data_IF_487640366470
#
_entry.id   IF_487640366470
#
_cell.length_a   1.000
_cell.length_b   1.000
_cell.length_c   1.000
_cell.angle_alpha   90.00
_cell.angle_beta   90.00
_cell.angle_gamma   90.00
#
_symmetry.space_group_name_H-M   'P 1'
#
loop_
_entity.id
_entity.type
_entity.pdbx_description
1 polymer ?
#
# COMPACT_ATOMS: atom_id res chain seq x y z
N UNK A 1 12.82 -8.28 -30.53
CA UNK A 1 13.23 -7.39 -31.95
C UNK A 1 12.55 -6.12 -31.99
N UNK A 2 13.57 -4.58 -32.29
CA UNK A 2 12.62 -3.68 -32.39
C UNK A 2 11.99 -3.43 -33.81
N UNK A 3 10.49 -3.21 -33.66
CA UNK A 3 10.01 -3.47 -35.39
C UNK A 3 9.75 -1.98 -35.25
N UNK A 4 9.22 -1.57 -37.04
CA UNK A 4 8.76 -0.32 -37.46
C UNK A 4 7.13 -0.01 -37.60
N UNK A 5 6.31 0.74 -36.96
CA UNK A 5 4.65 1.27 -37.44
C UNK A 5 4.58 2.49 -37.99
N UNK A 6 3.71 2.64 -38.85
CA UNK A 6 3.26 3.94 -39.04
C UNK A 6 2.03 4.44 -38.22
N UNK A 7 2.23 5.25 -37.86
CA UNK A 7 1.18 6.10 -37.46
C UNK A 7 -0.07 6.60 -38.07
N UNK A 8 -1.11 6.77 -37.36
CA UNK A 8 -2.29 7.22 -38.58
C UNK A 8 -1.95 8.62 -38.64
N UNK A 9 -1.07 9.57 -38.62
CA UNK A 9 -0.67 10.64 -38.87
C UNK A 9 0.53 10.51 -39.72
N UNK A 10 0.88 9.43 -40.35
CA UNK A 10 1.69 9.07 -41.27
C UNK A 10 3.41 9.12 -40.38
N UNK A 11 3.44 9.13 -39.17
CA UNK A 11 4.86 9.06 -38.50
C UNK A 11 5.30 7.39 -38.23
N UNK A 12 6.46 7.74 -38.97
CA UNK A 12 7.22 6.02 -38.30
C UNK A 12 7.67 5.92 -36.90
N UNK A 13 7.66 5.21 -36.40
CA UNK A 13 7.82 5.17 -35.16
C UNK A 13 8.65 3.42 -34.90
N UNK A 14 9.82 3.40 -34.37
CA UNK A 14 9.71 2.15 -33.61
C UNK A 14 9.34 1.94 -32.17
N UNK A 15 8.65 0.54 -32.27
CA UNK A 15 8.14 -0.54 -30.98
C UNK A 15 8.69 -1.77 -30.74
N UNK A 16 8.45 -1.97 -29.74
CA UNK A 16 9.06 -2.76 -28.95
C UNK A 16 7.62 -3.98 -28.02
N UNK A 17 7.63 -4.63 -27.95
CA UNK A 17 6.33 -5.51 -26.64
C UNK A 17 7.06 -5.68 -25.57
N UNK A 18 5.92 -5.63 -24.69
CA UNK A 18 6.30 -5.69 -23.41
C UNK A 18 7.07 -6.89 -22.91
N UNK A 19 7.14 -8.31 -23.74
CA UNK A 19 7.89 -9.29 -22.86
C UNK A 19 9.26 -8.65 -23.49
N UNK A 20 9.35 -8.53 -25.04
CA UNK A 20 10.93 -7.66 -25.34
C UNK A 20 11.73 -6.86 -24.20
N UNK A 21 10.87 -6.27 -23.85
CA UNK A 21 10.88 -4.92 -22.90
C UNK A 21 11.36 -5.61 -21.48
N UNK A 22 10.81 -6.70 -21.25
CA UNK A 22 11.04 -7.34 -20.14
C UNK A 22 12.17 -8.22 -20.13
N UNK A 23 12.53 -9.03 -21.30
CA UNK A 23 13.78 -9.37 -21.49
C UNK A 23 15.10 -8.58 -21.55
N UNK A 24 14.83 -7.89 -21.80
CA UNK A 24 15.64 -6.48 -21.72
C UNK A 24 16.20 -5.99 -20.47
N UNK A 25 14.84 -5.93 -19.63
CA UNK A 25 15.28 -5.61 -18.51
C UNK A 25 15.98 -6.38 -17.50
N UNK A 26 15.88 -8.18 -17.70
CA UNK A 26 16.22 -8.69 -16.93
C UNK A 26 17.77 -9.29 -17.76
N UNK A 27 17.97 -9.21 -18.63
CA UNK A 27 19.32 -9.52 -19.29
C UNK A 27 20.57 -7.74 -19.14
N UNK A 28 19.58 -6.78 -18.07
CA UNK A 28 20.33 -6.00 -17.93
C UNK A 28 22.08 -6.13 -17.23
N UNK A 29 22.29 -6.83 -16.42
CA UNK A 29 23.37 -7.28 -16.03
C UNK A 29 23.18 -9.08 -16.16
N UNK A 30 24.71 -9.13 -16.12
CA UNK A 30 25.03 -10.80 -15.93
C UNK A 30 24.77 -11.81 -14.75
N UNK A 31 24.59 -12.63 -15.03
CA UNK A 31 23.92 -13.63 -14.03
C UNK A 31 24.95 -13.91 -12.56
N UNK A 32 26.60 -13.35 -13.07
CA UNK A 32 27.30 -13.41 -11.92
C UNK A 32 27.12 -11.89 -11.32
N UNK A 33 26.89 -10.88 -12.05
CA UNK A 33 26.59 -9.62 -11.26
C UNK A 33 25.50 -9.47 -10.58
N UNK A 34 24.16 -10.11 -10.91
CA UNK A 34 23.05 -10.07 -9.87
C UNK A 34 23.90 -11.48 -8.96
N UNK A 35 24.69 -12.64 -8.99
CA UNK A 35 24.98 -13.26 -8.21
C UNK A 35 25.90 -12.34 -6.89
N UNK A 36 26.53 -11.53 -7.10
CA UNK A 36 27.10 -10.00 -6.39
C UNK A 36 26.52 -9.68 -5.65
N UNK A 37 25.51 -8.81 -6.57
CA UNK A 37 24.56 -8.16 -5.75
C UNK A 37 23.49 -8.42 -4.50
N UNK A 38 23.26 -10.16 -4.94
CA UNK A 38 22.09 -10.30 -4.16
C UNK A 38 22.62 -11.08 -3.04
N UNK A 39 24.23 -11.58 -3.14
CA UNK A 39 24.97 -12.45 -2.47
C UNK A 39 24.53 -14.12 -2.34
N UNK A 40 23.85 -14.74 -3.40
CA UNK A 40 23.25 -15.61 -3.73
C UNK A 40 23.99 -16.84 -5.19
N UNK A 41 24.66 -17.62 -5.08
CA UNK A 41 25.59 -18.12 -5.93
C UNK A 41 24.89 -17.99 -6.93
N UNK A 42 25.76 -18.63 -8.41
CA UNK A 42 25.25 -18.48 -9.47
C UNK A 42 24.96 -19.74 -9.77
N UNK A 43 25.62 -20.54 -9.22
CA UNK A 43 24.69 -22.45 -9.31
C UNK A 43 23.61 -22.66 -9.00
N UNK A 44 23.59 -21.60 -7.30
CA UNK A 44 21.98 -21.72 -6.84
C UNK A 44 20.98 -21.14 -7.32
N UNK A 45 21.43 -20.08 -8.26
CA UNK A 45 20.21 -18.95 -8.91
C UNK A 45 19.82 -19.91 -10.02
N UNK A 46 21.11 -20.98 -11.07
CA UNK A 46 20.26 -21.77 -11.68
C UNK A 46 19.75 -22.54 -11.43
N UNK A 47 20.34 -23.35 -10.52
CA UNK A 47 19.21 -24.39 -9.91
C UNK A 47 18.07 -23.94 -9.42
N UNK A 48 17.45 -23.24 -8.85
CA UNK A 48 16.30 -22.63 -8.21
C UNK A 48 15.40 -22.24 -9.98
N UNK A 49 15.67 -21.63 -10.62
CA UNK A 49 14.94 -21.12 -11.81
C UNK A 49 15.11 -22.98 -12.66
N UNK A 50 15.69 -23.69 -12.93
CA UNK A 50 15.50 -24.76 -13.61
C UNK A 50 14.67 -25.96 -13.07
N UNK A 51 14.60 -25.55 -11.45
CA UNK A 51 14.07 -26.28 -10.53
C UNK A 51 12.23 -26.02 -10.85
N UNK A 52 12.16 -24.95 -11.03
CA UNK A 52 10.76 -23.96 -10.86
C UNK A 52 9.97 -24.11 -12.04
N UNK A 53 10.98 -23.51 -13.28
CA UNK A 53 10.19 -23.97 -14.60
C UNK A 53 10.03 -25.22 -15.07
N UNK A 54 10.91 -26.43 -14.53
CA UNK A 54 10.58 -27.89 -14.53
C UNK A 54 9.28 -28.55 -13.98
N UNK A 55 8.51 -27.89 -12.91
CA UNK A 55 7.41 -28.13 -12.54
C UNK A 55 6.35 -27.07 -13.61
N UNK A 56 7.00 -26.78 -14.34
CA UNK A 56 5.39 -26.03 -15.14
C UNK A 56 4.57 -25.54 -14.35
N UNK A 57 3.25 -25.16 -14.94
CA UNK A 57 1.99 -24.61 -13.97
C UNK A 57 2.36 -24.89 -12.87
N UNK A 58 2.17 -25.91 -12.33
CA UNK A 58 2.36 -26.51 -10.63
C UNK A 58 3.53 -26.39 -9.89
N UNK A 59 4.02 -25.24 -9.89
CA UNK A 59 5.23 -24.81 -8.88
C UNK A 59 4.17 -23.25 -9.31
N UNK A 60 4.65 -22.78 -7.66
CA UNK A 60 4.13 -21.25 -7.53
C UNK A 60 5.32 -20.09 -6.97
N UNK A 61 5.14 -18.97 -6.67
CA UNK A 61 6.16 -17.85 -6.38
C UNK A 61 5.16 -17.26 -5.10
N UNK A 62 5.38 -16.92 -4.03
CA UNK A 62 4.25 -15.63 -2.86
C UNK A 62 5.17 -14.74 -2.61
N UNK A 63 4.90 -13.73 -2.81
CA UNK A 63 5.22 -12.37 -2.15
C UNK A 63 4.54 -12.01 -1.11
N UNK A 64 5.72 -12.09 0.61
CA UNK A 64 4.97 -12.01 1.56
C UNK A 64 5.86 -11.16 2.16
N UNK A 65 6.92 -11.82 2.90
CA UNK A 65 8.65 -11.77 3.27
C UNK A 65 9.32 -11.12 2.90
N UNK A 66 9.78 -10.20 2.55
CA UNK A 66 10.79 -9.54 2.16
C UNK A 66 10.64 -8.26 1.17
N UNK A 67 9.59 -7.89 0.93
CA UNK A 67 8.96 -6.95 0.35
C UNK A 67 8.59 -5.84 1.59
N UNK A 68 8.79 -5.67 2.37
CA UNK A 68 8.58 -4.72 3.38
C UNK A 68 9.74 -3.34 3.22
N UNK A 69 10.28 -3.19 2.05
CA UNK A 69 11.09 -1.90 1.94
C UNK A 69 10.86 -1.05 0.98
N UNK A 70 11.45 0.30 0.63
CA UNK A 70 11.06 1.56 -0.29
C UNK A 70 10.80 0.55 -1.73
N UNK A 71 11.59 -0.33 -2.09
CA UNK A 71 11.48 -0.82 -3.39
C UNK A 71 10.86 -2.20 -3.41
N UNK A 72 10.09 -2.41 -2.57
CA UNK A 72 9.06 -3.52 -1.89
C UNK A 72 7.94 -3.84 -3.92
N UNK A 73 7.61 -2.84 -4.07
CA UNK A 73 6.74 -2.73 -4.96
C UNK A 73 7.14 -3.74 -6.01
N UNK A 74 8.23 -3.05 -6.58
CA UNK A 74 9.26 -3.93 -7.90
C UNK A 74 9.85 -5.46 -7.26
N UNK A 75 10.15 -5.58 -6.03
CA UNK A 75 10.32 -6.41 -5.75
C UNK A 75 9.30 -7.74 -5.57
N UNK A 76 8.10 -7.48 -5.11
CA UNK A 76 6.78 -8.56 -5.16
C UNK A 76 6.50 -8.25 -6.86
N UNK A 77 6.31 -7.14 -7.85
CA UNK A 77 5.77 -7.22 -8.91
C UNK A 77 6.96 -7.98 -9.79
N UNK A 78 8.10 -7.94 -9.60
CA UNK A 78 9.29 -9.21 -10.21
C UNK A 78 8.78 -10.78 -9.68
N UNK A 79 8.74 -11.08 -8.35
CA UNK A 79 8.23 -12.14 -7.87
C UNK A 79 7.12 -12.99 -8.45
N UNK A 80 6.40 -11.90 -8.25
CA UNK A 80 5.02 -12.03 -9.18
C UNK A 80 4.80 -12.36 -10.70
N UNK A 81 5.75 -11.53 -11.61
CA UNK A 81 5.92 -11.72 -12.68
C UNK A 81 6.05 -13.40 -13.05
N UNK A 82 7.13 -13.87 -12.43
CA UNK A 82 7.52 -15.47 -12.86
C UNK A 82 6.17 -16.07 -13.04
N UNK A 83 5.13 -16.01 -12.01
CA UNK A 83 4.26 -17.04 -11.70
C UNK A 83 3.25 -16.45 -13.25
N UNK A 84 3.04 -15.44 -13.58
CA UNK A 84 2.63 -15.05 -15.38
C UNK A 84 3.25 -15.62 -16.29
N UNK A 85 5.19 -16.02 -16.28
CA UNK A 85 5.81 -16.39 -17.23
C UNK A 85 5.55 -18.35 -17.31
N UNK A 86 5.32 -18.34 -16.12
CA UNK A 86 4.65 -20.09 -15.95
C UNK A 86 3.28 -20.56 -16.06
N UNK A 87 2.42 -19.51 -16.42
CA UNK A 87 0.93 -19.15 -16.85
C UNK A 87 0.33 -20.24 -15.55
N UNK A 88 0.66 -20.27 -14.34
CA UNK A 88 0.21 -20.92 -13.41
C UNK A 88 -1.00 -19.99 -12.73
N UNK A 89 -1.18 -18.77 -12.90
CA UNK A 89 -2.08 -18.02 -12.63
C UNK A 89 -3.67 -18.61 -12.51
N UNK A 90 -4.17 -18.22 -11.33
CA UNK A 90 -5.59 -18.60 -11.64
C UNK A 90 -5.54 -20.57 -11.70
N UNK A 91 -4.93 -21.17 -11.39
CA UNK A 91 -4.85 -22.29 -12.24
C UNK A 91 -4.91 -23.35 -10.66
N UNK A 92 -5.86 -24.61 -10.87
CA UNK A 92 -5.28 -25.61 -9.90
C UNK A 92 -4.07 -25.90 -9.33
N UNK A 93 -3.31 -26.02 -8.24
CA UNK A 93 -2.06 -25.79 -7.73
C UNK A 93 -1.26 -25.24 -8.03
N UNK A 94 -1.71 -23.89 -8.87
CA UNK A 94 -0.98 -22.88 -8.98
C UNK A 94 -1.08 -21.39 -8.37
N UNK A 95 -1.08 -20.42 -8.26
CA UNK A 95 -0.92 -19.38 -7.54
C UNK A 95 -2.39 -18.78 -8.00
N UNK A 96 -3.16 -18.45 -6.66
CA UNK A 96 -4.62 -18.56 -7.00
C UNK A 96 -4.72 -16.59 -5.87
N UNK A 97 -5.02 -15.50 -6.92
CA UNK A 97 -5.48 -13.67 -6.17
C UNK A 97 -6.58 -13.76 -5.48
N UNK A 98 -6.87 -14.73 -4.12
CA UNK A 98 -7.60 -14.36 -3.21
C UNK A 98 -8.32 -15.83 -2.66
N UNK A 99 -8.62 -15.91 -1.35
CA UNK A 99 -9.25 -16.06 -0.52
C UNK A 99 -10.51 -15.62 -0.39
N UNK A 100 -11.79 -16.30 -0.59
CA UNK A 100 -12.69 -15.77 -0.07
C UNK A 100 -12.94 -15.10 1.76
N UNK A 101 -13.37 -14.02 1.07
CA UNK A 101 -13.56 -13.17 2.72
C UNK A 101 -14.66 -13.05 3.25
N UNK A 102 -14.97 -13.36 4.39
CA UNK A 102 -16.12 -13.11 5.17
C UNK A 102 -15.87 -11.55 5.45
N UNK A 103 -17.81 -11.11 4.66
CA UNK A 103 -17.97 -10.23 5.25
C UNK A 103 -18.18 -9.94 6.72
N UNK A 104 -17.56 -9.45 7.62
CA UNK A 104 -18.34 -9.63 9.12
C UNK A 104 -19.45 -8.21 9.03
N UNK A 105 -19.55 -7.44 8.10
CA UNK A 105 -20.06 -6.02 8.36
C UNK A 105 -20.91 -5.99 6.61
N UNK A 106 -22.34 -6.90 7.52
CA UNK A 106 -23.15 -7.10 6.54
C UNK A 106 -24.67 -6.81 6.90
N UNK A 107 -25.74 -6.63 6.12
CA UNK A 107 -26.88 -6.59 6.72
C UNK A 107 -27.14 -8.17 7.57
N UNK A 108 -27.32 -7.72 8.73
CA UNK A 108 -27.25 -8.94 9.37
C UNK A 108 -29.42 -9.00 10.05
N UNK A 109 -29.37 -10.17 10.69
CA UNK A 109 -31.07 -10.32 10.85
C UNK A 109 -31.59 -9.24 11.84
N UNK A 110 -30.66 -8.86 12.53
CA UNK A 110 -30.55 -8.04 13.83
C UNK A 110 -30.45 -6.70 13.89
N UNK A 111 -29.71 -5.99 12.93
CA UNK A 111 -28.91 -4.81 12.66
C UNK A 111 -28.27 -4.86 11.28
N UNK A 112 -29.22 -3.79 10.27
CA UNK A 112 -28.70 -3.33 9.57
C UNK A 112 -27.46 -2.55 9.38
N UNK A 113 -26.46 -2.91 9.31
CA UNK A 113 -24.79 -2.22 9.33
C UNK A 113 -24.72 -1.73 7.83
N UNK A 114 -25.30 -1.59 6.63
CA UNK A 114 -24.85 -0.65 5.97
C UNK A 114 -25.80 0.49 5.81
N UNK A 115 -27.24 0.81 6.25
CA UNK A 115 -27.58 1.94 6.17
C UNK A 115 -28.73 2.02 7.97
N UNK A 116 -28.46 2.83 8.72
CA UNK A 116 -29.87 3.20 9.60
C UNK A 116 -29.66 4.37 9.65
N UNK A 117 -30.88 4.85 10.60
CA UNK A 117 -31.02 6.04 10.54
C UNK A 117 -30.43 7.25 11.35
N UNK A 118 -30.03 8.37 10.34
CA UNK A 118 -28.57 9.30 11.32
C UNK A 118 -27.48 8.72 10.75
N UNK A 119 -27.54 7.53 9.80
CA UNK A 119 -25.78 7.16 9.70
C UNK A 119 -25.54 8.45 8.97
N UNK A 120 -24.25 8.99 9.47
CA UNK A 120 -23.61 9.89 8.68
C UNK A 120 -22.37 9.41 7.73
N UNK A 121 -22.27 9.53 6.30
CA UNK A 121 -21.56 9.41 5.05
C UNK A 121 -20.17 10.13 5.45
N UNK A 122 -19.11 9.83 5.73
CA UNK A 122 -17.79 10.23 5.32
C UNK A 122 -17.78 11.20 3.96
N UNK A 123 -17.57 12.16 4.27
CA UNK A 123 -17.14 13.49 2.68
C UNK A 123 -15.99 13.65 2.87
N UNK A 124 -15.51 14.59 1.79
CA UNK A 124 -14.24 14.93 1.63
C UNK A 124 -13.36 14.13 1.30
N UNK A 125 -12.33 15.13 0.85
CA UNK A 125 -10.68 14.70 0.61
C UNK A 125 -10.12 14.03 1.90
N UNK A 126 -9.70 12.70 1.58
CA UNK A 126 -9.22 11.61 2.42
C UNK A 126 -7.94 12.60 2.49
N UNK A 127 -7.15 13.19 3.84
CA UNK A 127 -6.31 13.84 4.66
C UNK A 127 -4.83 12.93 4.09
N UNK A 128 -4.77 11.75 3.62
CA UNK A 128 -3.83 11.14 3.16
C UNK A 128 -3.72 10.73 1.43
N UNK A 129 -4.74 11.94 0.82
CA UNK A 129 -4.51 11.89 -0.47
C UNK A 129 -4.93 10.72 -1.12
N UNK A 130 -5.85 10.03 -0.82
CA UNK A 130 -5.48 8.37 -0.91
C UNK A 130 -7.24 8.52 -2.13
N UNK A 131 -7.17 7.64 -3.10
CA UNK A 131 -7.71 7.28 -4.17
C UNK A 131 -8.78 8.55 -4.56
N UNK A 132 -7.32 9.50 -4.69
CA UNK A 132 -8.11 10.78 -5.43
C UNK A 132 -6.99 11.54 -5.91
N UNK A 133 -7.56 11.52 -7.74
CA UNK A 133 -5.89 12.71 -8.54
C UNK A 133 -5.97 13.62 -7.90
N UNK A 134 -4.86 14.17 -7.73
CA UNK A 134 -4.34 15.66 -7.36
C UNK A 134 -5.33 16.68 -8.56
N UNK A 135 -5.83 16.67 -9.91
CA UNK A 135 -5.92 17.41 -10.44
C UNK A 135 -7.61 17.66 -10.05
N UNK A 136 -8.21 16.43 -9.42
CA UNK A 136 -9.83 16.89 -8.63
C UNK A 136 -9.10 17.59 -7.34
N UNK A 137 -8.30 17.98 -6.72
CA UNK A 137 -8.37 18.94 -5.60
C UNK A 137 -8.45 20.24 -5.50
N UNK A 138 -8.79 21.16 -4.77
CA UNK A 138 -8.59 22.99 -4.38
C UNK A 138 -7.73 22.89 -4.88
N UNK A 139 -6.34 22.11 -4.19
CA UNK A 139 -5.14 23.54 -4.99
C UNK A 139 -4.53 23.15 -6.43
N UNK A 140 -5.27 22.29 -6.83
CA UNK A 140 -4.90 21.74 -8.67
C UNK A 140 -5.98 23.24 -8.98
N UNK A 141 -7.28 23.65 -8.84
CA UNK A 141 -7.73 24.44 -9.46
C UNK A 141 -7.78 25.98 -8.96
N UNK A 142 -7.19 26.07 -7.87
CA UNK A 142 -6.58 27.48 -7.53
C UNK A 142 -5.17 27.70 -7.94
N UNK A 143 -4.47 27.09 -8.46
CA UNK A 143 -3.26 27.34 -8.88
C UNK A 143 -3.61 27.60 -10.40
N UNK A 144 -4.48 26.89 -10.61
CA UNK A 144 -4.75 27.20 -12.19
C UNK A 144 -5.63 28.52 -12.59
N UNK A 145 -6.50 28.61 -11.63
CA UNK A 145 -7.23 30.45 -11.57
C UNK A 145 -6.36 31.38 -11.27
N UNK A 146 -5.53 31.12 -10.50
CA UNK A 146 -4.40 32.11 -10.18
C UNK A 146 -3.21 31.96 -11.33
N UNK A 147 -2.90 31.53 -12.40
CA UNK A 147 -2.44 31.66 -13.23
C UNK A 147 -1.01 30.87 -13.23
N UNK A 148 -1.07 30.17 -11.90
CA UNK A 148 0.54 29.54 -11.48
C UNK A 148 0.57 28.09 -11.99
N UNK A 149 1.47 27.73 -12.23
CA UNK A 149 1.93 25.97 -12.58
C UNK A 149 1.03 25.24 -11.70
N UNK A 150 0.05 23.94 -12.24
CA UNK A 150 -0.54 23.75 -11.34
C UNK A 150 0.58 22.57 -10.45
N UNK A 151 1.75 21.89 -11.21
CA UNK A 151 2.61 21.20 -10.90
C UNK A 151 3.97 21.71 -10.24
N UNK A 152 4.50 20.97 -9.56
CA UNK A 152 4.14 19.93 -8.65
C UNK A 152 2.91 20.53 -7.43
N UNK A 153 2.40 19.04 -7.01
CA UNK A 153 1.67 19.18 -5.64
C UNK A 153 2.59 19.60 -4.52
N UNK A 154 1.90 20.21 -3.48
CA UNK A 154 3.09 20.29 -2.33
C UNK A 154 3.28 19.25 -1.56
N UNK A 155 2.82 17.61 -1.78
CA UNK A 155 2.92 16.34 -1.28
C UNK A 155 2.67 15.64 -2.21
N UNK A 156 3.04 14.10 -2.50
CA UNK A 156 2.39 12.70 -2.95
C UNK A 156 1.07 12.91 -3.04
N UNK A 157 0.54 12.52 -4.09
CA UNK A 157 -0.89 11.99 -4.33
C UNK A 157 -0.80 10.29 -4.78
N UNK A 158 -2.12 9.47 -4.14
CA UNK A 158 -2.25 8.38 -4.28
C UNK A 158 -3.66 7.73 -5.40
N UNK A 159 -3.79 8.16 -5.90
CA UNK A 159 -5.37 7.98 -7.16
C UNK A 159 -5.40 6.36 -6.86
N UNK A 160 -4.48 5.21 -6.62
CA UNK A 160 -4.75 4.40 -6.67
C UNK A 160 -4.87 3.38 -5.56
N UNK A 161 -4.10 3.36 -4.51
CA UNK A 161 -3.74 3.42 -3.15
C UNK A 161 -5.04 3.47 -1.67
N UNK A 162 -5.52 3.23 -0.89
CA UNK A 162 -6.31 3.50 0.53
C UNK A 162 -5.85 3.04 1.64
N UNK A 163 -5.38 3.80 2.47
CA UNK A 163 -5.23 3.17 3.96
C UNK A 163 -3.66 3.41 4.60
N UNK A 164 -3.22 4.36 3.95
CA UNK A 164 -1.84 4.72 4.08
C UNK A 164 -1.70 5.01 5.58
N UNK A 165 -1.31 4.67 6.58
CA UNK A 165 -1.30 4.96 7.93
C UNK A 165 -0.09 5.89 8.22
N UNK A 166 1.13 5.60 7.40
CA UNK A 166 2.30 6.34 6.98
C UNK A 166 2.07 7.64 6.65
N UNK A 167 0.78 7.38 5.31
CA UNK A 167 1.07 9.03 5.26
C UNK A 167 -0.76 9.74 5.81
N UNK A 168 -1.49 9.19 6.60
CA UNK A 168 -2.56 9.50 7.28
C UNK A 168 -2.09 10.31 9.01
N UNK A 169 -1.01 9.75 9.70
CA UNK A 169 -0.62 10.55 10.57
C UNK A 169 0.17 11.50 10.28
N UNK A 170 1.09 11.56 9.39
CA UNK A 170 2.30 12.63 8.86
C UNK A 170 1.62 13.69 8.36
N UNK A 171 0.25 13.45 7.22
CA UNK A 171 -0.33 14.54 6.53
C UNK A 171 -1.34 15.35 7.63
N UNK A 172 -1.81 14.65 8.89
CA UNK A 172 -2.25 15.27 10.28
C UNK A 172 -1.01 16.06 10.81
N UNK A 173 -0.30 15.72 10.70
CA UNK A 173 0.93 16.76 11.67
C UNK A 173 1.48 17.51 10.92
N UNK A 174 1.37 17.94 9.60
CA UNK A 174 1.88 18.78 8.62
C UNK A 174 0.44 19.79 7.97
N UNK A 175 -0.60 19.28 8.28
CA UNK A 175 -1.68 19.95 8.20
C UNK A 175 -2.34 20.50 6.97
N UNK A 176 -1.31 19.52 5.79
CA UNK A 176 -1.53 19.17 4.43
C UNK A 176 -2.81 18.15 3.99
N UNK A 177 -3.47 17.77 3.36
CA UNK A 177 -4.08 18.99 2.70
C UNK A 177 -5.04 19.84 3.53
N UNK A 178 -5.25 19.72 4.59
CA UNK A 178 -6.07 20.07 5.63
C UNK A 178 -5.23 19.83 7.22
N UNK A 179 -5.45 20.93 8.29
CA UNK A 179 -5.45 20.53 10.11
C UNK A 179 -6.61 19.15 10.28
N UNK A 180 -5.72 18.67 11.40
CA UNK A 180 -6.92 17.46 12.35
C UNK A 180 -6.79 18.54 13.44
N UNK A 181 -8.15 18.31 14.28
CA UNK A 181 -8.62 18.67 15.21
C UNK A 181 -8.46 17.88 16.21
N UNK A 182 -8.87 16.08 15.83
CA UNK A 182 -8.52 15.15 16.56
C UNK A 182 -8.15 14.52 16.07
N UNK A 183 -7.90 12.83 16.81
CA UNK A 183 -7.51 12.01 16.16
C UNK A 183 -8.09 10.84 17.32
N UNK A 184 -8.78 9.92 17.25
CA UNK A 184 -8.82 8.88 17.88
C UNK A 184 -8.48 7.17 17.17
N UNK A 185 -7.60 7.02 18.49
CA UNK A 185 -6.91 5.68 17.62
C UNK A 185 -7.67 4.47 18.67
N UNK A 186 -7.84 3.53 18.00
CA UNK A 186 -8.39 2.04 18.79
C UNK A 186 -7.54 1.06 18.15
N UNK A 187 -7.26 0.29 19.21
CA UNK A 187 -6.51 -0.70 19.17
C UNK A 187 -5.02 -0.53 18.01
N UNK A 188 -4.26 0.61 18.46
CA UNK A 188 -3.33 0.93 17.13
C UNK A 188 -2.18 1.01 18.13
N UNK A 189 -1.07 0.63 17.14
CA UNK A 189 0.47 1.22 17.73
C UNK A 189 1.36 1.53 16.64
N UNK A 190 1.00 2.84 16.08
CA UNK A 190 1.50 2.93 15.03
C UNK A 190 3.36 3.40 14.91
N UNK A 191 3.73 3.92 15.93
CA UNK A 191 5.03 4.05 16.53
C UNK A 191 5.62 2.62 16.84
N UNK A 192 4.68 1.87 17.24
CA UNK A 192 5.52 -0.11 17.01
C UNK A 192 5.72 -0.29 15.15
N UNK A 193 4.51 -0.27 14.82
CA UNK A 193 4.05 -1.20 13.77
C UNK A 193 4.87 -0.57 12.39
N UNK A 194 5.05 1.17 12.31
CA UNK A 194 5.27 1.71 10.89
C UNK A 194 6.97 2.01 11.17
N UNK A 195 7.75 1.07 9.94
CA UNK A 195 9.75 1.74 10.78
C UNK A 195 9.41 3.11 9.84
N UNK A 196 10.38 3.60 10.99
CA UNK A 196 10.85 5.30 10.59
C UNK A 196 9.64 6.23 10.82
N UNK A 197 8.72 6.19 11.49
CA UNK A 197 7.62 6.94 11.68
C UNK A 197 7.67 7.60 12.79
N UNK A 198 8.62 6.80 13.94
CA UNK A 198 8.59 7.65 15.19
C UNK A 198 10.17 9.21 15.07
N UNK A 199 10.73 8.65 14.26
CA UNK A 199 11.59 9.69 13.56
C UNK A 199 11.02 11.02 13.62
N UNK A 200 9.97 10.60 12.40
CA UNK A 200 9.75 11.94 11.57
C UNK A 200 7.82 12.66 12.38
N UNK A 201 7.74 11.75 13.39
CA UNK A 201 6.25 12.33 13.84
C UNK A 201 6.02 12.29 15.32
N UNK A 202 7.28 12.17 15.59
CA UNK A 202 6.62 12.09 17.44
C UNK A 202 6.63 13.56 18.14
N UNK A 203 7.70 14.18 17.87
CA UNK A 203 8.18 15.51 18.08
C UNK A 203 6.95 16.83 17.47
N UNK A 204 6.15 16.00 16.29
CA UNK A 204 5.50 16.83 16.28
C UNK A 204 3.75 16.47 16.77
N UNK A 205 3.46 15.31 16.94
CA UNK A 205 2.54 14.71 17.38
C UNK A 205 2.61 15.16 19.26
N UNK A 206 3.41 15.55 20.12
CA UNK A 206 3.35 16.19 21.06
C UNK A 206 2.80 17.96 21.53
N UNK A 207 3.28 18.51 19.57
CA UNK A 207 2.88 20.04 19.31
C UNK A 207 1.06 19.85 19.48
N UNK A 208 0.45 20.09 20.40
CA UNK A 208 -0.91 20.43 20.40
C UNK A 208 -1.52 21.31 19.40
N UNK A 209 -0.40 22.04 18.79
CA UNK A 209 -0.94 23.21 17.58
C UNK A 209 -1.03 21.99 16.04
N UNK A 210 -0.77 21.51 16.73
CA UNK A 210 -0.33 20.33 15.00
C UNK A 210 -1.61 19.48 15.18
N UNK A 211 -1.58 18.38 16.34
CA UNK A 211 -2.65 18.02 16.64
C UNK A 211 -3.47 18.27 17.99
N UNK A 212 -5.02 18.84 18.35
CA UNK A 212 -5.17 19.43 19.41
C UNK A 212 -5.83 18.63 20.75
N UNK A 213 -6.27 17.30 20.22
CA UNK A 213 -6.67 16.51 20.64
C UNK A 213 -6.23 14.94 20.55
N UNK A 214 -5.74 14.71 21.12
CA UNK A 214 -5.62 13.03 20.82
C UNK A 214 -5.93 11.94 21.98
N UNK A 215 -6.87 11.17 21.58
CA UNK A 215 -7.99 10.10 22.12
C UNK A 215 -7.27 8.98 21.94
N UNK A 216 -7.02 8.14 22.77
CA UNK A 216 -6.27 6.54 22.61
C UNK A 216 -7.29 5.38 23.26
N UNK A 217 -8.16 4.21 22.48
CA UNK A 217 -8.50 3.16 23.09
C UNK A 217 -8.21 1.82 23.08
N UNK A 218 -7.28 1.88 23.88
CA UNK A 218 -6.44 0.45 23.72
C UNK A 218 -6.83 -0.36 25.33
N UNK A 219 -6.47 -1.78 25.10
CA UNK A 219 -6.14 -2.36 26.62
C UNK A 219 -5.50 -2.59 27.27
N UNK A 220 -3.64 -2.04 26.90
CA UNK A 220 -2.64 -1.85 27.57
C UNK A 220 -2.19 -0.37 26.68
N UNK A 221 -1.40 -0.36 27.76
CA UNK A 221 -0.23 1.04 27.11
C UNK A 221 0.58 0.86 26.62
N UNK A 222 0.95 1.48 25.23
CA UNK A 222 2.16 1.14 24.52
C UNK A 222 2.67 2.88 23.86
N UNK A 223 3.55 2.42 23.58
CA UNK A 223 4.35 4.04 22.95
C UNK A 223 3.77 5.06 22.39
N UNK A 224 2.94 4.60 21.70
CA UNK A 224 1.71 5.73 20.93
C UNK A 224 1.15 6.24 22.24
N UNK A 225 -0.06 5.29 22.59
CA UNK A 225 -0.69 5.80 23.71
C UNK A 225 -0.09 6.64 24.82
N UNK A 226 1.04 6.20 24.58
CA UNK A 226 2.06 7.55 25.87
C UNK A 226 1.67 8.64 25.42
N UNK A 227 1.38 8.72 24.63
CA UNK A 227 1.32 10.32 23.43
C UNK A 227 0.20 10.96 23.49
N UNK A 228 -0.93 10.24 24.35
CA UNK A 228 -2.35 10.79 24.30
C UNK A 228 -2.68 11.72 25.08
N UNK A 229 -3.63 12.92 24.77
CA UNK A 229 -4.33 13.38 26.05
C UNK A 229 -5.10 12.71 26.77
N UNK A 230 -6.01 11.97 26.49
CA UNK A 230 -6.95 10.72 27.31
C UNK A 230 -6.45 9.12 26.80
N UNK A 231 -7.00 8.08 27.79
CA UNK A 231 -6.15 6.42 27.34
C UNK A 231 -7.87 6.48 28.17
N UNK A 232 -8.46 5.90 26.90
CA UNK A 232 -10.09 5.45 27.14
C UNK A 232 -9.54 3.70 27.45
N UNK A 233 -9.67 3.35 28.42
CA UNK A 233 -9.68 1.67 28.89
C UNK A 233 -10.49 0.90 28.18
N UNK A 234 -10.25 -0.13 26.99
CA UNK A 234 -10.73 -1.23 25.99
C UNK A 234 -10.18 -2.72 26.87
N UNK A 235 -11.47 -3.28 26.48
CA UNK A 235 -11.39 -4.78 27.09
C UNK A 235 -10.47 -5.42 25.93
N UNK A 236 -9.82 -6.47 26.48
CA UNK A 236 -8.81 -7.65 26.01
C UNK A 236 -9.87 -8.41 25.17
N UNK A 237 -8.70 -9.13 23.93
CA UNK A 237 -9.70 -9.98 23.14
C UNK A 237 -10.00 -11.38 24.11
N UNK A 238 -10.39 -11.56 25.43
CA UNK A 238 -10.54 -12.82 25.90
C UNK A 238 -11.55 -12.22 26.94
N UNK A 239 -12.47 -10.82 26.62
CA UNK A 239 -13.43 -10.65 27.63
C UNK A 239 -14.20 -9.88 26.51
N UNK A 240 -14.31 -10.06 25.44
CA UNK A 240 -14.82 -9.59 24.24
C UNK A 240 -15.91 -10.64 23.05
N UNK A 241 -16.75 -11.27 22.48
CA UNK A 241 -17.35 -11.58 21.47
C UNK A 241 -16.69 -11.07 20.25
N UNK A 242 -15.82 -11.69 19.32
CA UNK A 242 -15.73 -11.35 18.26
C UNK A 242 -15.10 -12.53 17.02
N UNK A 243 -15.36 -12.54 16.01
CA UNK A 243 -15.05 -13.37 15.33
C UNK A 243 -13.66 -13.46 14.69
N UNK A 244 -12.65 -13.95 14.49
CA UNK A 244 -11.25 -14.34 14.50
C UNK A 244 -11.58 -14.03 12.77
N UNK A 245 -10.57 -13.37 12.11
CA UNK A 245 -10.84 -13.29 11.10
C UNK A 245 -9.72 -14.44 10.38
N UNK A 246 -9.71 -15.33 9.69
CA UNK A 246 -8.58 -16.16 9.27
C UNK A 246 -7.88 -15.53 8.15
N UNK A 247 -6.87 -15.08 8.15
CA UNK A 247 -5.38 -14.44 7.56
C UNK A 247 -5.24 -13.17 7.43
N UNK A 248 -6.23 -12.56 8.74
CA UNK A 248 -5.29 -11.07 9.29
C UNK A 248 -4.34 -11.29 10.06
N UNK A 249 -3.28 -11.11 9.84
CA UNK A 249 -2.15 -10.97 10.71
C UNK A 249 -1.35 -9.89 10.45
#
# INVERSE_FOLDING_TARGET
MTQYVTLADGQRVTVKSGLQRLKEAAEKLSLAQYSEQCGVPEAQIIALAETFTGHGRKAAVISHGGMMAGNGFYNAWSVMMLNALIGNLSLSGGVFVGGGKFNGVSDGPRYNMNSFAGKVKPSGLSIARSKTAYEASEEYRDKIAGGQSPYPAKAPWYPFVAGQLTELLTSALEGYPYPLKAWISNMSNPFYGVPGLRAVAEEKLKDPRRLPLFIAIDAFMNETTALADYIVPDTHNFESWALRRPGAA
#
